data_IF_929929634716
#
_entry.id   IF_929929634716
#
_cell.length_a   1.000
_cell.length_b   1.000
_cell.length_c   1.000
_cell.angle_alpha   90.00
_cell.angle_beta   90.00
_cell.angle_gamma   90.00
#
_symmetry.space_group_name_H-M   'P 1'
#
loop_
_entity.id
_entity.type
_entity.pdbx_description
1 polymer ?
#
# COMPACT_ATOMS: atom_id res chain seq x y z
N UNK A 1 -17.07 52.39 32.23
CA UNK A 1 -16.86 52.18 30.91
C UNK A 1 -15.80 51.75 30.33
N UNK A 2 -15.02 50.88 28.90
CA UNK A 2 -13.89 51.12 28.75
C UNK A 2 -12.65 51.08 29.53
N UNK A 3 -11.76 50.15 29.87
CA UNK A 3 -10.94 49.50 28.55
C UNK A 3 -9.23 50.64 28.58
N UNK A 4 -8.30 50.20 28.09
CA UNK A 4 -8.07 48.92 28.11
C UNK A 4 -6.50 48.42 28.54
N UNK A 5 -5.65 47.40 28.45
CA UNK A 5 -4.04 47.28 28.26
C UNK A 5 -3.70 45.91 28.75
N UNK A 6 -2.78 44.82 27.59
CA UNK A 6 -2.58 43.84 27.71
C UNK A 6 -0.56 43.67 27.40
N UNK A 7 -0.45 42.55 28.43
CA UNK A 7 1.15 42.94 28.73
C UNK A 7 1.78 41.59 28.76
N UNK A 8 1.06 40.33 27.60
CA UNK A 8 2.29 38.79 28.22
C UNK A 8 3.35 38.40 27.36
N UNK A 9 4.35 38.16 28.02
CA UNK A 9 5.68 38.10 27.60
C UNK A 9 6.20 36.83 27.88
N UNK A 10 6.05 35.44 26.58
CA UNK A 10 7.00 34.94 26.72
C UNK A 10 6.57 34.18 25.58
N UNK A 11 7.70 33.47 24.57
CA UNK A 11 7.37 32.61 23.25
C UNK A 11 8.02 32.78 22.14
N UNK A 12 9.44 32.73 21.87
CA UNK A 12 10.19 32.78 20.36
C UNK A 12 11.46 31.60 20.67
N UNK A 13 11.36 31.00 21.60
CA UNK A 13 13.12 30.36 21.75
C UNK A 13 12.91 29.34 20.50
N UNK A 14 12.08 28.52 19.88
CA UNK A 14 12.11 27.83 18.79
C UNK A 14 12.26 28.51 17.52
N UNK A 15 11.99 29.35 17.26
CA UNK A 15 11.89 30.63 16.06
C UNK A 15 13.63 31.00 15.56
N UNK A 16 14.19 31.17 16.63
CA UNK A 16 15.69 31.39 16.57
C UNK A 16 16.37 30.29 16.51
N UNK A 17 16.26 28.85 16.86
CA UNK A 17 17.01 27.84 16.71
C UNK A 17 16.88 27.43 15.04
N UNK A 18 15.53 27.72 14.70
CA UNK A 18 15.70 27.21 12.86
C UNK A 18 16.26 28.33 12.69
N UNK A 19 16.20 29.95 12.76
CA UNK A 19 16.85 30.85 11.60
C UNK A 19 18.13 30.71 11.80
N UNK A 20 18.98 30.27 13.14
CA UNK A 20 20.31 29.92 13.02
C UNK A 20 20.69 28.68 12.22
N UNK A 21 19.61 28.18 11.10
CA UNK A 21 20.90 27.15 10.27
C UNK A 21 20.70 27.50 8.81
N UNK A 22 20.21 28.69 8.24
CA UNK A 22 20.14 29.50 7.38
C UNK A 22 21.69 30.03 7.10
N UNK A 23 22.78 30.15 7.64
CA UNK A 23 24.14 30.43 6.66
C UNK A 23 24.36 29.33 6.06
N UNK A 24 24.13 28.16 6.71
CA UNK A 24 24.63 26.81 6.14
C UNK A 24 24.67 26.54 4.50
N UNK A 25 23.45 26.83 4.11
CA UNK A 25 22.98 26.75 2.64
C UNK A 25 23.11 27.77 1.55
N UNK A 26 23.99 28.86 2.22
CA UNK A 26 24.04 29.97 1.08
C UNK A 26 25.46 30.00 0.53
N UNK A 27 26.20 29.00 0.50
CA UNK A 27 27.78 28.44 -0.10
C UNK A 27 27.58 27.24 -1.43
N UNK A 28 26.30 26.88 -1.47
CA UNK A 28 26.52 26.12 -2.74
C UNK A 28 25.16 26.37 -4.06
N UNK A 29 26.41 27.12 -4.94
CA UNK A 29 26.18 27.64 -5.90
C UNK A 29 26.63 26.68 -7.01
N UNK A 30 26.00 26.48 -7.66
CA UNK A 30 26.32 25.52 -8.85
C UNK A 30 27.19 26.39 -10.17
N UNK A 31 28.14 25.76 -10.31
CA UNK A 31 28.95 26.53 -11.38
C UNK A 31 27.81 26.52 -12.97
N UNK A 32 28.14 27.71 -13.65
CA UNK A 32 27.52 27.53 -15.23
C UNK A 32 27.90 26.57 -16.16
N UNK A 33 27.82 26.09 -16.41
CA UNK A 33 28.40 24.87 -17.79
C UNK A 33 27.80 24.95 -19.18
N UNK A 34 28.31 26.14 -20.15
CA UNK A 34 27.91 26.21 -21.32
C UNK A 34 28.57 25.18 -21.97
N UNK A 35 27.43 24.23 -22.80
CA UNK A 35 27.53 23.12 -23.52
C UNK A 35 27.18 23.61 -24.85
N UNK A 36 28.24 24.41 -25.74
CA UNK A 36 27.96 24.11 -27.25
C UNK A 36 27.77 23.06 -27.83
N UNK A 37 26.41 22.61 -28.53
CA UNK A 37 25.90 21.60 -29.45
C UNK A 37 26.78 21.32 -30.65
N UNK A 38 27.37 20.91 -31.36
CA UNK A 38 27.83 20.72 -33.03
C UNK A 38 26.56 20.45 -33.80
N UNK A 39 26.62 21.28 -35.15
CA UNK A 39 25.39 21.00 -35.77
C UNK A 39 25.93 19.76 -37.17
N UNK A 40 26.21 19.14 -37.19
CA UNK A 40 26.03 18.09 -37.71
C UNK A 40 25.95 16.60 -37.49
N UNK A 41 24.77 16.08 -37.70
CA UNK A 41 23.55 15.16 -37.59
C UNK A 41 22.25 15.36 -37.71
N UNK A 42 22.07 15.49 -38.91
CA UNK A 42 20.26 15.68 -39.11
C UNK A 42 20.41 14.63 -40.17
N UNK A 43 19.13 13.14 -40.19
CA UNK A 43 18.60 12.63 -41.27
C UNK A 43 17.45 12.72 -41.26
N UNK A 44 16.55 12.83 -43.18
CA UNK A 44 15.88 13.28 -43.06
C UNK A 44 14.92 12.64 -42.57
N UNK A 45 13.43 14.09 -42.24
CA UNK A 45 11.78 13.73 -42.46
C UNK A 45 11.69 13.76 -43.55
N UNK A 46 10.61 13.10 -44.29
CA UNK A 46 10.27 12.85 -45.19
C UNK A 46 8.60 12.91 -45.43
N UNK A 47 8.11 14.47 -45.86
CA UNK A 47 6.84 15.04 -46.08
C UNK A 47 6.45 14.65 -46.99
N UNK A 48 5.00 13.85 -47.37
CA UNK A 48 4.08 13.38 -48.27
C UNK A 48 3.24 13.95 -48.29
N UNK A 49 2.40 15.04 -48.60
CA UNK A 49 0.94 15.21 -48.73
C UNK A 49 -0.15 15.17 -47.89
N UNK A 50 -1.28 15.51 -47.62
CA UNK A 50 -2.59 16.30 -47.19
C UNK A 50 -3.03 15.58 -48.49
N UNK A 51 -4.57 14.60 -48.64
CA UNK A 51 -5.50 15.05 -49.32
C UNK A 51 -6.80 14.42 -48.31
N UNK A 52 -8.05 15.23 -48.26
CA UNK A 52 -8.49 15.06 -47.22
C UNK A 52 -9.82 14.20 -48.27
N UNK A 53 -11.71 14.03 -47.28
CA UNK A 53 -12.63 13.81 -47.31
C UNK A 53 -13.11 14.10 -46.04
N UNK A 54 -14.97 15.04 -46.52
CA UNK A 54 -15.22 15.29 -45.60
C UNK A 54 -16.52 14.08 -45.65
N UNK A 55 -17.35 13.63 -44.61
CA UNK A 55 -18.62 13.81 -44.30
C UNK A 55 -19.02 13.24 -43.39
N UNK A 56 -20.28 14.11 -43.32
CA UNK A 56 -21.36 14.80 -42.03
C UNK A 56 -22.34 13.25 -42.31
N UNK A 57 -23.26 12.52 -41.18
CA UNK A 57 -23.56 13.21 -40.13
C UNK A 57 -24.33 11.27 -39.28
N UNK A 58 -25.12 11.11 -38.76
CA UNK A 58 -26.37 12.62 -37.76
C UNK A 58 -26.69 11.69 -36.58
N UNK A 59 -28.13 11.73 -36.25
CA UNK A 59 -28.28 11.04 -34.77
C UNK A 59 -28.98 9.61 -34.84
N UNK A 60 -28.96 9.42 -33.71
CA UNK A 60 -30.10 8.57 -33.27
C UNK A 60 -30.64 8.40 -31.32
N UNK A 61 -31.85 8.51 -31.08
CA UNK A 61 -31.91 9.10 -29.81
C UNK A 61 -33.18 7.88 -29.54
N UNK A 62 -33.17 7.42 -28.22
CA UNK A 62 -34.47 6.40 -27.56
C UNK A 62 -34.13 5.31 -27.75
N UNK A 63 -35.38 4.38 -27.34
CA UNK A 63 -36.05 4.41 -26.20
C UNK A 63 -36.31 2.84 -25.62
N UNK A 64 -36.78 2.90 -24.11
CA UNK A 64 -37.35 1.71 -23.89
C UNK A 64 -38.75 0.82 -24.01
N UNK A 65 -39.20 -0.19 -24.44
CA UNK A 65 -40.92 -0.58 -24.41
C UNK A 65 -40.15 -1.87 -24.18
N UNK A 66 -41.31 -3.01 -24.15
CA UNK A 66 -41.73 -4.27 -23.51
C UNK A 66 -42.06 -5.36 -24.50
N UNK A 67 -41.90 -6.39 -23.39
CA UNK A 67 -42.73 -7.89 -24.44
C UNK A 67 -43.85 -7.97 -25.26
N UNK A 68 -43.96 -8.90 -26.18
CA UNK A 68 -43.79 -10.38 -25.19
C UNK A 68 -43.96 -11.48 -26.98
N UNK A 69 -44.01 -12.58 -26.61
CA UNK A 69 -43.69 -13.83 -27.28
C UNK A 69 -43.07 -14.19 -28.60
N UNK A 70 -42.90 -15.63 -28.85
CA UNK A 70 -42.96 -15.82 -30.43
C UNK A 70 -41.75 -17.15 -30.73
N UNK A 71 -41.42 -18.24 -30.30
CA UNK A 71 -40.89 -19.44 -31.47
C UNK A 71 -39.41 -19.15 -30.90
N UNK A 72 -38.52 -19.85 -30.67
CA UNK A 72 -36.94 -19.83 -31.14
C UNK A 72 -36.73 -21.12 -31.62
N UNK A 73 -35.57 -20.64 -33.34
CA UNK A 73 -34.94 -21.84 -33.32
C UNK A 73 -33.48 -21.99 -32.74
N UNK A 74 -32.42 -22.92 -33.42
CA UNK A 74 -31.36 -22.96 -33.16
C UNK A 74 -30.10 -22.20 -33.59
N UNK A 75 -28.80 -22.11 -32.95
CA UNK A 75 -27.59 -21.57 -33.35
C UNK A 75 -26.44 -21.98 -34.37
N UNK A 76 -26.36 -21.20 -35.34
CA UNK A 76 -25.62 -21.30 -36.63
C UNK A 76 -24.68 -20.87 -36.47
N UNK A 77 -22.63 -21.74 -35.76
CA UNK A 77 -21.53 -21.73 -35.66
C UNK A 77 -20.87 -21.31 -37.21
N UNK A 78 -20.30 -20.28 -37.34
CA UNK A 78 -18.80 -19.88 -38.25
C UNK A 78 -17.81 -19.81 -37.96
N UNK A 79 -16.80 -20.40 -38.08
CA UNK A 79 -15.39 -20.47 -38.18
C UNK A 79 -14.73 -19.87 -38.66
N UNK A 80 -13.64 -18.99 -38.32
CA UNK A 80 -12.79 -18.30 -38.95
C UNK A 80 -11.21 -19.03 -38.61
N UNK A 81 -10.62 -19.14 -40.05
CA UNK A 81 -9.33 -19.90 -40.22
C UNK A 81 -8.52 -19.26 -40.21
N UNK A 82 -6.94 -19.15 -39.47
CA UNK A 82 -5.56 -18.96 -39.93
C UNK A 82 -5.28 -19.61 -41.42
N UNK A 83 -4.09 -18.88 -42.25
CA UNK A 83 -3.70 -19.76 -43.37
C UNK A 83 -2.38 -20.07 -42.73
N UNK A 84 -2.10 -21.10 -43.54
CA UNK A 84 -1.42 -21.84 -43.33
C UNK A 84 -0.01 -22.42 -44.98
N UNK A 85 0.94 -21.44 -45.23
CA UNK A 85 1.99 -21.05 -46.71
C UNK A 85 2.80 -21.50 -46.12
N UNK A 86 3.98 -22.71 -46.17
CA UNK A 86 5.06 -23.10 -46.97
C UNK A 86 5.13 -24.74 -46.85
N UNK A 87 5.04 -24.90 -48.25
CA UNK A 87 5.12 -26.60 -48.37
C UNK A 87 5.88 -26.24 -49.80
N UNK A 88 7.32 -27.29 -50.34
CA UNK A 88 7.38 -27.88 -51.50
C UNK A 88 8.97 -28.94 -51.26
N UNK A 89 8.29 -29.57 -51.87
CA UNK A 89 10.30 -30.59 -51.89
C UNK A 89 10.50 -31.71 -50.81
N UNK A 90 9.81 -32.63 -51.25
CA UNK A 90 10.41 -34.11 -51.18
C UNK A 90 9.20 -35.47 -52.24
N UNK A 91 10.19 -35.88 -52.98
CA UNK A 91 9.70 -36.96 -53.86
C UNK A 91 8.97 -37.91 -53.39
N UNK A 92 8.24 -38.12 -54.31
CA UNK A 92 7.00 -39.82 -54.50
C UNK A 92 8.28 -41.17 -54.74
N UNK A 93 8.18 -42.15 -54.18
CA UNK A 93 8.54 -43.31 -54.76
C UNK A 93 8.00 -44.43 -53.66
N UNK A 94 7.72 -45.71 -53.48
CA UNK A 94 8.08 -46.52 -53.32
C UNK A 94 6.95 -47.59 -52.49
N UNK A 95 6.23 -48.08 -53.13
CA UNK A 95 5.58 -49.90 -52.14
C UNK A 95 4.30 -49.76 -51.28
N UNK A 96 4.08 -50.79 -51.58
CA UNK A 96 2.12 -51.38 -51.24
C UNK A 96 2.74 -52.46 -50.13
N UNK A 97 1.40 -52.39 -48.99
CA UNK A 97 0.68 -53.49 -48.41
C UNK A 97 2.16 -54.61 -47.77
N UNK A 98 1.55 -54.30 -46.49
CA UNK A 98 0.57 -55.42 -45.44
C UNK A 98 0.97 -55.56 -44.05
N UNK A 99 -0.29 -55.50 -43.39
CA UNK A 99 -0.57 -55.30 -42.17
C UNK A 99 0.16 -56.77 -41.27
N UNK A 100 1.19 -56.99 -40.87
CA UNK A 100 1.62 -58.06 -40.05
C UNK A 100 1.05 -57.23 -38.58
N UNK A 101 1.14 -57.78 -37.63
CA UNK A 101 0.83 -57.88 -36.12
C UNK A 101 2.57 -57.78 -36.00
N UNK A 102 2.83 -56.65 -35.29
CA UNK A 102 4.13 -56.75 -34.87
C UNK A 102 4.21 -57.35 -33.10
N UNK A 103 4.98 -58.44 -32.95
CA UNK A 103 5.37 -58.99 -31.80
C UNK A 103 6.25 -58.30 -30.79
N UNK A 104 5.69 -57.62 -29.59
CA UNK A 104 6.28 -56.90 -28.91
C UNK A 104 7.36 -58.03 -28.49
N UNK A 105 8.64 -57.81 -28.64
CA UNK A 105 9.90 -58.53 -28.31
C UNK A 105 10.48 -58.17 -26.92
N UNK A 106 10.90 -58.68 -26.08
CA UNK A 106 11.26 -58.60 -24.59
C UNK A 106 9.78 -58.33 -23.67
N UNK A 107 9.87 -59.20 -22.53
CA UNK A 107 8.60 -57.79 -21.58
C UNK A 107 9.19 -57.06 -21.01
N UNK A 108 8.14 -56.11 -20.60
CA UNK A 108 8.91 -54.69 -19.46
C UNK A 108 10.01 -55.30 -18.14
N UNK A 109 10.89 -54.41 -18.06
CA UNK A 109 11.75 -55.28 -16.78
C UNK A 109 11.11 -54.80 -15.63
N UNK A 110 11.11 -56.52 -15.21
CA UNK A 110 10.73 -56.25 -13.91
C UNK A 110 11.42 -55.68 -12.60
N UNK A 111 10.92 -54.41 -12.24
CA UNK A 111 11.88 -54.03 -11.18
C UNK A 111 11.93 -55.20 -9.85
N UNK A 112 13.24 -54.84 -9.09
CA UNK A 112 12.71 -55.78 -8.29
C UNK A 112 11.54 -55.42 -6.88
N UNK A 113 11.72 -56.47 -6.42
CA UNK A 113 10.91 -55.67 -5.12
C UNK A 113 10.74 -54.81 -4.32
N UNK A 114 12.09 -54.40 -4.10
CA UNK A 114 12.83 -53.16 -3.55
C UNK A 114 12.73 -51.70 -4.10
N UNK A 115 12.77 -51.85 -5.13
CA UNK A 115 12.49 -50.65 -6.42
C UNK A 115 11.86 -49.07 -5.63
N UNK A 116 12.64 -48.72 -5.25
CA UNK A 116 11.77 -47.09 -4.32
C UNK A 116 12.33 -46.48 -5.62
N UNK A 117 11.11 -46.18 -6.47
CA UNK A 117 11.02 -45.39 -7.68
C UNK A 117 10.84 -43.40 -6.96
N UNK A 118 12.19 -42.85 -7.43
CA UNK A 118 11.71 -41.49 -6.75
C UNK A 118 10.68 -40.57 -7.53
N UNK A 119 9.97 -41.33 -8.72
CA UNK A 119 8.74 -41.31 -9.32
C UNK A 119 7.20 -40.91 -8.19
N UNK A 120 7.54 -41.88 -7.36
CA UNK A 120 6.47 -41.69 -6.02
C UNK A 120 7.01 -40.51 -4.97
N UNK A 121 8.40 -40.59 -5.21
CA UNK A 121 8.83 -39.42 -4.28
C UNK A 121 8.75 -37.64 -5.21
N UNK A 122 7.70 -37.78 -5.57
CA UNK A 122 6.88 -36.94 -6.11
C UNK A 122 6.15 -36.30 -4.58
N UNK A 123 6.07 -36.23 -3.74
CA UNK A 123 5.93 -35.07 -2.34
C UNK A 123 5.48 -33.95 -3.31
N UNK A 124 4.16 -33.71 -3.44
CA UNK A 124 4.04 -32.36 -3.66
C UNK A 124 4.16 -31.65 -2.66
N UNK A 125 5.39 -31.16 -2.65
CA UNK A 125 5.89 -29.54 -1.83
C UNK A 125 4.64 -28.70 -2.84
N UNK A 126 3.88 -28.52 -1.95
CA UNK A 126 2.99 -27.46 -1.95
C UNK A 126 3.89 -26.06 -1.99
N UNK A 127 4.52 -25.55 -2.70
CA UNK A 127 5.37 -24.26 -2.51
C UNK A 127 4.09 -23.47 -3.17
N UNK A 128 3.30 -23.28 -1.77
CA UNK A 128 1.96 -22.64 -1.79
C UNK A 128 2.62 -21.13 -1.60
N UNK A 129 2.60 -20.25 -2.74
CA UNK A 129 2.76 -18.65 -3.20
C UNK A 129 2.27 -17.84 -1.59
N UNK A 130 1.34 -18.48 -0.86
CA UNK A 130 0.65 -18.31 0.07
C UNK A 130 0.48 -18.67 1.41
N UNK A 131 1.15 -18.42 2.78
CA UNK A 131 1.21 -19.28 3.91
C UNK A 131 -0.15 -19.90 4.43
N UNK A 132 -0.59 -20.26 5.28
CA UNK A 132 -1.84 -20.52 6.11
C UNK A 132 -1.62 -19.47 7.31
N UNK A 133 -2.96 -19.62 7.44
CA UNK A 133 -2.97 -18.68 8.77
C UNK A 133 -2.21 -18.75 9.96
N UNK A 134 -1.65 -20.12 10.35
CA UNK A 134 -1.00 -20.34 11.80
C UNK A 134 0.25 -19.96 11.18
N UNK A 135 1.09 -20.01 10.35
CA UNK A 135 2.26 -19.52 9.30
C UNK A 135 2.69 -18.07 9.62
N UNK A 136 1.51 -17.39 8.99
CA UNK A 136 1.48 -16.20 8.68
C UNK A 136 1.25 -15.27 10.05
N UNK A 137 0.79 -16.09 11.04
CA UNK A 137 1.00 -15.60 12.45
C UNK A 137 2.27 -15.54 13.27
N UNK A 138 2.91 -16.81 12.59
CA UNK A 138 3.71 -17.24 13.60
C UNK A 138 5.16 -15.99 13.02
N UNK A 139 5.19 -15.73 11.61
CA UNK A 139 6.05 -14.87 10.56
C UNK A 139 5.87 -13.53 11.59
N UNK A 140 4.56 -12.83 11.30
CA UNK A 140 4.04 -12.29 12.10
C UNK A 140 5.19 -11.61 13.55
N UNK A 141 4.87 -13.08 14.42
CA UNK A 141 5.24 -13.05 15.81
C UNK A 141 7.37 -13.25 15.42
N UNK A 142 7.68 -13.67 14.54
CA UNK A 142 8.79 -13.71 14.52
C UNK A 142 9.76 -12.14 13.69
N UNK A 143 8.93 -11.47 12.87
CA UNK A 143 9.17 -10.29 12.55
C UNK A 143 9.34 -9.35 13.59
N UNK A 144 8.49 -9.28 14.48
CA UNK A 144 8.25 -8.33 15.96
C UNK A 144 9.25 -9.04 16.93
N UNK A 145 9.78 -10.21 17.10
CA UNK A 145 11.16 -10.31 17.68
C UNK A 145 12.58 -10.11 16.58
N UNK A 146 12.51 -10.11 15.50
CA UNK A 146 13.82 -9.82 14.60
C UNK A 146 13.60 -8.46 14.78
N UNK A 147 12.76 -7.50 15.00
CA UNK A 147 13.41 -5.66 14.86
C UNK A 147 13.78 -5.31 15.92
N UNK A 148 12.94 -6.17 16.86
CA UNK A 148 13.76 -5.89 18.54
C UNK A 148 15.11 -6.02 18.71
N UNK A 149 15.33 -6.97 18.02
CA UNK A 149 17.13 -7.59 18.02
C UNK A 149 17.95 -6.47 16.95
N UNK A 150 17.51 -5.26 16.43
CA UNK A 150 18.22 -4.85 15.64
C UNK A 150 18.96 -3.69 16.70
N UNK A 151 20.29 -3.48 16.26
CA UNK A 151 20.91 -2.63 16.52
C UNK A 151 20.45 -1.01 16.89
N UNK A 152 20.67 -0.05 17.52
CA UNK A 152 19.69 1.00 17.63
C UNK A 152 19.71 1.84 16.22
N UNK A 153 20.86 2.13 15.61
CA UNK A 153 20.98 2.90 14.18
C UNK A 153 20.52 2.17 13.18
N UNK A 154 19.59 0.73 12.71
CA UNK A 154 19.28 0.06 11.95
C UNK A 154 17.79 0.16 12.11
N UNK A 155 16.90 0.15 13.47
CA UNK A 155 15.86 0.95 13.94
C UNK A 155 15.59 2.02 13.68
N UNK A 156 16.83 3.48 13.56
CA UNK A 156 16.66 4.18 13.47
C UNK A 156 16.25 4.83 12.40
N UNK A 157 17.33 4.34 11.35
CA UNK A 157 17.03 4.21 10.43
C UNK A 157 16.18 3.48 9.61
N UNK A 158 16.00 2.83 9.64
CA UNK A 158 14.25 1.99 9.63
C UNK A 158 12.97 3.04 9.58
N UNK A 159 13.22 3.08 10.75
CA UNK A 159 12.02 4.00 11.46
C UNK A 159 11.95 5.65 10.57
N UNK A 160 12.38 6.00 10.72
CA UNK A 160 12.86 7.30 9.75
C UNK A 160 12.27 7.18 7.90
N UNK A 161 13.03 6.02 7.25
CA UNK A 161 12.83 6.20 6.54
C UNK A 161 11.20 5.54 5.96
N UNK A 162 10.62 4.60 7.14
CA UNK A 162 9.25 4.44 6.29
C UNK A 162 8.38 5.74 6.65
N UNK A 163 8.96 6.64 7.76
CA UNK A 163 8.48 8.17 7.67
C UNK A 163 8.02 9.10 6.68
N UNK A 164 9.38 8.72 5.46
CA UNK A 164 9.63 9.42 4.01
C UNK A 164 8.63 8.82 3.24
N UNK A 165 8.46 7.24 3.26
CA UNK A 165 7.63 6.44 2.32
C UNK A 165 6.36 7.26 2.64
N UNK A 166 5.62 7.07 3.99
CA UNK A 166 4.37 8.09 4.22
C UNK A 166 4.46 9.23 3.68
N UNK A 167 5.16 9.85 3.57
CA UNK A 167 4.91 11.41 2.86
C UNK A 167 4.79 11.43 1.38
N UNK A 168 5.68 10.11 0.71
CA UNK A 168 5.73 10.02 -0.89
C UNK A 168 4.35 9.58 -1.25
N UNK A 169 3.77 8.81 -0.20
CA UNK A 169 2.50 7.76 -1.01
C UNK A 169 1.30 8.93 -0.43
N UNK A 170 1.18 9.94 0.75
CA UNK A 170 0.28 10.71 1.05
C UNK A 170 0.22 11.80 -0.31
N UNK A 171 1.32 11.91 -0.27
CA UNK A 171 1.48 13.61 -1.45
C UNK A 171 1.08 13.37 -2.79
N UNK A 172 1.34 11.78 -3.23
CA UNK A 172 0.50 11.30 -4.09
C UNK A 172 -1.17 11.07 -4.14
N UNK A 173 -1.76 10.66 -3.29
CA UNK A 173 -3.03 10.99 -2.62
C UNK A 173 -3.28 12.55 -3.05
N UNK A 174 -3.05 13.22 -2.04
CA UNK A 174 -3.10 14.76 -2.30
C UNK A 174 -2.89 15.75 -3.47
N UNK A 175 -2.17 15.13 -4.28
CA UNK A 175 -1.85 15.76 -5.79
C UNK A 175 -3.08 14.73 -6.67
N UNK A 176 -2.85 13.97 -7.19
CA UNK A 176 -3.89 13.09 -7.89
C UNK A 176 -5.31 12.84 -7.55
N UNK A 177 -5.65 12.44 -6.13
CA UNK A 177 -7.07 13.01 -6.04
C UNK A 177 -7.45 14.32 -5.50
N UNK A 178 -7.02 15.42 -5.60
CA UNK A 178 -6.97 16.71 -5.06
C UNK A 178 -7.28 17.93 -6.61
N UNK A 179 -6.04 16.80 -7.40
CA UNK A 179 -6.34 18.22 -8.22
C UNK A 179 -7.93 17.78 -9.69
N UNK A 180 -8.62 16.35 -8.95
CA UNK A 180 -9.81 16.20 -9.69
C UNK A 180 -11.10 17.60 -9.41
N UNK A 181 -10.51 18.15 -8.45
CA UNK A 181 -11.43 19.04 -8.31
C UNK A 181 -11.40 20.66 -9.07
N UNK A 182 -9.86 20.02 -9.68
CA UNK A 182 -9.58 20.73 -11.04
C UNK A 182 -9.79 21.09 -12.43
N UNK A 183 -10.45 19.58 -12.43
CA UNK A 183 -10.56 18.52 -14.30
C UNK A 183 -11.49 19.19 -14.90
N UNK A 184 -11.94 19.75 -16.19
CA UNK A 184 -12.93 19.84 -16.24
C UNK A 184 -13.62 19.19 -16.84
N UNK A 185 -14.91 19.26 -16.34
CA UNK A 185 -16.52 18.30 -16.20
C UNK A 185 -16.47 17.17 -15.32
N UNK A 186 -15.67 17.50 -13.96
CA UNK A 186 -15.62 16.05 -13.29
C UNK A 186 -16.90 17.14 -11.82
N UNK A 187 -17.07 17.94 -11.99
CA UNK A 187 -18.25 18.95 -11.16
C UNK A 187 -17.32 18.92 -9.62
N UNK A 188 -17.67 19.24 -8.42
CA UNK A 188 -17.02 19.81 -7.11
C UNK A 188 -17.15 17.99 -6.68
N UNK A 189 -16.29 17.97 -5.51
CA UNK A 189 -16.23 16.94 -5.22
C UNK A 189 -17.21 16.36 -4.09
N UNK A 190 -18.46 17.59 -3.72
CA UNK A 190 -19.26 17.59 -2.39
C UNK A 190 -20.42 17.26 -2.91
N UNK A 191 -21.43 17.05 -4.80
CA UNK A 191 -22.18 17.25 -4.58
C UNK A 191 -23.08 15.91 -5.94
N UNK A 192 -21.54 16.13 -6.76
CA UNK A 192 -21.84 14.93 -7.71
C UNK A 192 -21.13 13.65 -7.98
N UNK A 193 -20.07 13.80 -7.36
CA UNK A 193 -18.48 13.33 -7.93
C UNK A 193 -17.92 12.18 -6.67
N UNK A 194 -18.67 12.27 -5.69
CA UNK A 194 -17.69 11.96 -4.16
C UNK A 194 -17.39 10.98 -4.57
N UNK A 195 -17.64 9.71 -4.76
CA UNK A 195 -17.60 8.50 -4.63
C UNK A 195 -15.93 8.17 -5.92
N UNK A 196 -16.15 8.72 -7.09
CA UNK A 196 -14.93 9.10 -7.65
C UNK A 196 -13.89 9.51 -7.04
N UNK A 197 -13.56 10.82 -6.87
CA UNK A 197 -12.81 11.30 -5.59
C UNK A 197 -12.62 10.84 -4.53
N UNK A 198 -12.79 9.96 -3.83
CA UNK A 198 -12.78 8.95 -3.07
C UNK A 198 -11.78 7.58 -3.89
N UNK A 199 -12.04 7.45 -4.33
CA UNK A 199 -11.72 5.80 -5.29
C UNK A 199 -10.07 6.66 -6.04
N UNK A 200 -10.07 7.69 -6.43
CA UNK A 200 -8.96 7.99 -7.38
C UNK A 200 -7.47 8.63 -5.95
N UNK A 201 -8.38 9.33 -4.99
CA UNK A 201 -7.37 9.86 -3.80
C UNK A 201 -7.11 8.38 -3.16
N UNK A 202 -8.13 7.24 -2.87
CA UNK A 202 -7.61 6.41 -2.14
C UNK A 202 -6.61 4.93 -3.01
N UNK A 203 -6.88 4.69 -4.09
CA UNK A 203 -6.32 3.69 -4.74
C UNK A 203 -4.65 3.72 -5.31
N UNK A 204 -4.25 4.67 -4.90
CA UNK A 204 -2.51 4.53 -5.80
C UNK A 204 -1.75 5.09 -4.19
N UNK A 205 -1.98 6.27 -4.21
CA UNK A 205 -0.74 6.87 -3.17
C UNK A 205 -0.90 5.84 -2.23
N UNK A 206 -1.93 5.77 -1.02
CA UNK A 206 -1.63 5.26 0.47
C UNK A 206 -1.05 3.72 0.22
N UNK A 207 -1.30 2.85 -0.78
CA UNK A 207 -1.23 1.35 -1.52
C UNK A 207 0.33 1.08 -1.93
N UNK A 208 0.93 2.83 -2.90
CA UNK A 208 2.28 2.56 -3.07
C UNK A 208 3.16 2.82 -1.56
N UNK A 209 2.56 4.02 -1.01
CA UNK A 209 3.53 4.02 -0.09
C UNK A 209 4.03 2.84 0.97
N UNK A 210 2.61 2.40 1.21
CA UNK A 210 2.69 0.92 2.48
C UNK A 210 3.44 -0.28 1.75
N UNK A 211 3.02 -0.30 0.24
CA UNK A 211 3.93 -1.49 -0.14
C UNK A 211 5.44 -1.39 -0.60
N UNK A 212 5.94 0.25 -0.45
CA UNK A 212 7.36 0.71 -0.72
C UNK A 212 8.03 -0.12 1.09
N UNK A 213 7.30 0.43 2.10
CA UNK A 213 7.52 0.25 3.38
C UNK A 213 7.60 -0.74 3.81
N UNK A 214 6.66 -2.10 3.02
CA UNK A 214 7.10 -3.44 3.25
C UNK A 214 7.66 -4.15 2.51
N UNK A 215 8.30 -3.94 1.20
CA UNK A 215 9.13 -4.25 0.25
C UNK A 215 10.39 -3.58 0.72
N UNK A 216 11.08 -2.63 1.27
CA UNK A 216 12.22 -2.09 1.40
C UNK A 216 12.41 -2.40 2.93
N UNK A 217 11.57 -3.17 3.93
CA UNK A 217 11.93 -3.55 5.02
C UNK A 217 11.52 -2.65 6.23
N UNK A 218 10.74 -1.20 6.12
CA UNK A 218 11.39 -0.23 6.87
C UNK A 218 10.23 -0.14 7.86
N UNK A 219 10.03 0.55 9.30
CA UNK A 219 10.02 0.16 10.09
C UNK A 219 8.61 1.07 10.68
N UNK A 220 7.43 0.87 9.90
CA UNK A 220 6.22 1.64 10.41
C UNK A 220 5.42 1.35 11.58
N UNK A 221 5.33 2.12 12.34
CA UNK A 221 4.29 2.42 14.05
C UNK A 221 3.19 1.38 13.62
N UNK A 222 2.49 1.86 12.88
CA UNK A 222 0.95 1.27 12.90
C UNK A 222 0.91 -0.44 12.35
N UNK A 223 2.04 -1.18 11.92
CA UNK A 223 2.30 -2.47 11.24
C UNK A 223 2.89 -3.05 12.80
N UNK A 224 4.03 -2.35 12.70
CA UNK A 224 4.80 -2.86 14.53
C UNK A 224 3.85 -2.73 15.84
N UNK A 225 2.51 -1.82 15.81
CA UNK A 225 1.56 -2.63 16.70
C UNK A 225 0.96 -4.27 16.45
N UNK A 226 0.58 -4.02 15.55
CA UNK A 226 0.28 -5.82 14.63
C UNK A 226 2.07 -6.79 15.64
N UNK A 227 2.66 -6.54 14.93
CA UNK A 227 4.03 -7.43 14.95
C UNK A 227 4.84 -7.37 16.70
N UNK A 228 4.66 -6.42 17.27
CA UNK A 228 4.94 -6.81 18.77
C UNK A 228 4.12 -7.60 19.36
N UNK A 229 2.78 -6.60 19.03
CA UNK A 229 1.78 -7.78 20.05
C UNK A 229 2.12 -8.93 20.20
N UNK A 230 2.01 -9.66 18.55
CA UNK A 230 2.10 -10.84 18.18
C UNK A 230 3.51 -11.67 18.89
N UNK A 231 4.87 -11.15 19.08
CA UNK A 231 6.17 -11.43 19.30
C UNK A 231 6.13 -11.78 20.99
N UNK A 232 5.16 -10.62 21.84
CA UNK A 232 4.53 -10.42 23.25
C UNK A 232 3.97 -11.59 23.48
N UNK A 233 2.60 -11.75 22.96
CA UNK A 233 1.97 -13.18 22.93
C UNK A 233 2.19 -14.68 22.90
N UNK A 234 3.78 -14.62 22.07
CA UNK A 234 4.34 -16.05 22.12
C UNK A 234 5.52 -15.77 22.79
N UNK A 235 5.15 -15.03 23.92
CA UNK A 235 6.61 -14.58 24.80
C UNK A 235 7.86 -14.22 24.33
N UNK A 236 8.11 -14.06 23.13
CA UNK A 236 9.90 -13.66 22.36
C UNK A 236 9.88 -12.47 23.24
N UNK A 237 9.33 -11.40 23.11
CA UNK A 237 9.31 -10.01 23.86
C UNK A 237 8.87 -9.69 25.06
N UNK A 238 9.57 -8.81 25.97
CA UNK A 238 8.53 -8.53 27.07
C UNK A 238 7.68 -7.55 26.86
N UNK A 239 6.21 -6.76 27.48
CA UNK A 239 6.07 -6.04 27.46
C UNK A 239 5.94 -4.30 27.25
N UNK A 240 7.56 -4.29 27.69
CA UNK A 240 8.35 -2.87 28.30
C UNK A 240 9.07 -2.58 26.63
N UNK A 241 9.28 -4.08 25.66
CA UNK A 241 10.03 -4.13 24.89
C UNK A 241 8.90 -3.71 23.56
N UNK A 242 7.65 -4.18 23.69
CA UNK A 242 6.20 -2.99 22.80
C UNK A 242 6.34 -1.48 23.01
N UNK A 243 6.23 -1.20 24.34
CA UNK A 243 6.32 0.14 24.11
C UNK A 243 8.06 0.57 24.24
N UNK A 244 9.03 0.42 23.85
CA UNK A 244 9.75 0.78 23.66
C UNK A 244 9.82 1.38 22.16
N UNK A 245 9.25 -0.18 21.36
CA UNK A 245 9.75 0.02 19.98
C UNK A 245 8.76 0.33 19.05
N UNK A 246 7.64 1.19 19.61
CA UNK A 246 6.69 1.22 19.11
C UNK A 246 7.02 3.29 19.60
N UNK A 247 7.66 3.70 20.95
CA UNK A 247 7.51 5.26 20.38
C UNK A 247 9.07 5.76 20.06
N UNK A 248 9.66 4.46 20.17
CA UNK A 248 10.63 4.70 18.82
C UNK A 248 10.21 5.36 17.28
N UNK A 249 9.87 3.98 16.91
CA UNK A 249 8.96 3.92 15.68
C UNK A 249 7.94 5.34 15.57
N UNK A 250 7.08 5.62 16.23
CA UNK A 250 6.53 6.61 16.46
C UNK A 250 7.28 7.60 16.18
N UNK A 251 8.39 7.89 16.87
CA UNK A 251 9.80 9.16 16.50
C UNK A 251 10.10 9.13 15.54
N UNK A 252 11.22 8.46 15.19
CA UNK A 252 11.56 8.03 13.69
C UNK A 252 10.61 8.31 12.87
N UNK A 253 9.19 8.01 12.62
CA UNK A 253 8.32 8.30 11.40
C UNK A 253 7.74 9.65 11.43
N UNK A 254 8.24 10.37 12.67
CA UNK A 254 7.35 11.56 12.84
C UNK A 254 9.06 12.35 12.22
N UNK A 255 9.93 12.48 12.56
CA UNK A 255 11.15 12.78 12.37
C UNK A 255 11.56 12.55 10.36
N UNK A 256 11.26 11.54 9.80
CA UNK A 256 10.65 10.84 8.84
C UNK A 256 9.75 12.00 7.68
N UNK A 257 8.83 11.72 8.19
CA UNK A 257 8.06 12.95 8.04
C UNK A 257 8.19 14.41 8.07
N UNK A 258 8.65 14.96 9.32
CA UNK A 258 9.07 16.45 8.40
C UNK A 258 10.42 16.37 7.90
N UNK A 259 11.01 16.13 7.30
CA UNK A 259 12.13 15.80 6.33
C UNK A 259 11.82 15.41 5.38
N UNK A 260 10.36 14.95 4.83
CA UNK A 260 9.55 15.01 3.51
C UNK A 260 9.19 16.22 3.81
N UNK A 261 8.78 16.87 4.39
CA UNK A 261 7.74 18.34 4.12
C UNK A 261 8.94 19.30 3.75
N UNK A 262 9.89 19.10 4.58
CA UNK A 262 10.92 20.33 4.14
C UNK A 262 11.52 19.57 2.66
N UNK A 263 11.84 18.54 2.49
CA UNK A 263 12.09 18.45 0.79
C UNK A 263 11.27 18.90 0.01
N UNK A 264 9.61 18.31 -0.08
CA UNK A 264 8.29 18.45 -0.37
C UNK A 264 8.69 20.43 -0.92
N UNK A 265 8.60 21.17 0.21
CA UNK A 265 8.52 22.28 0.23
C UNK A 265 9.85 23.16 -0.62
N UNK A 266 11.15 22.37 -0.89
CA UNK A 266 12.23 23.09 -1.14
C UNK A 266 11.77 22.76 -2.67
N UNK A 267 11.57 21.82 -2.70
CA UNK A 267 11.02 20.84 -4.26
C UNK A 267 9.80 21.79 -4.79
N UNK A 268 9.22 22.75 -4.30
CA UNK A 268 8.18 23.92 -5.00
C UNK A 268 6.55 22.52 -5.19
N UNK A 269 6.95 21.35 -4.19
CA UNK A 269 6.19 20.27 -4.84
C UNK A 269 4.29 20.83 -4.66
N UNK A 270 4.01 21.09 -3.33
CA UNK A 270 3.16 21.76 -3.21
C UNK A 270 2.59 23.31 -4.05
N UNK A 271 2.80 23.93 -4.62
CA UNK A 271 3.33 25.06 -5.40
C UNK A 271 1.61 25.35 -6.19
N UNK A 272 1.22 26.59 -5.51
CA UNK A 272 -0.47 26.69 -6.40
C UNK A 272 -1.50 25.32 -6.16
N UNK A 273 -1.05 23.78 -5.29
CA UNK A 273 -2.35 22.61 -4.97
C UNK A 273 -2.10 22.78 -3.40
N UNK A 274 -2.69 23.59 -2.81
CA UNK A 274 -2.44 23.57 -1.36
C UNK A 274 -4.12 23.23 -1.20
N UNK A 275 -4.87 23.48 -1.67
CA UNK A 275 -6.47 23.37 -1.38
C UNK A 275 -6.82 21.79 -0.78
N UNK A 276 -6.62 21.18 -1.77
CA UNK A 276 -6.85 19.68 -0.93
C UNK A 276 -6.01 19.63 0.25
N UNK A 277 -4.85 19.98 0.56
CA UNK A 277 -3.96 19.25 1.44
C UNK A 277 -4.89 20.54 2.68
N UNK A 278 -5.16 21.55 2.54
CA UNK A 278 -6.40 22.81 3.40
C UNK A 278 -7.60 21.63 4.09
N UNK A 279 -8.61 22.09 3.11
CA UNK A 279 -9.66 21.04 3.08
C UNK A 279 -9.91 19.91 3.94
N UNK A 280 -8.85 18.92 3.60
CA UNK A 280 -8.40 17.63 4.12
C UNK A 280 -8.15 17.75 5.53
N UNK A 281 -7.21 18.43 5.76
CA UNK A 281 -7.04 19.00 7.37
C UNK A 281 -7.73 19.71 7.99
N UNK A 282 -8.45 20.30 7.63
CA UNK A 282 -9.54 21.06 8.61
C UNK A 282 -10.51 20.04 8.94
N UNK A 283 -10.88 19.70 7.93
CA UNK A 283 -12.28 18.54 8.26
C UNK A 283 -11.47 17.01 8.63
N UNK A 284 -10.45 17.57 9.16
CA UNK A 284 -9.92 16.80 9.83
C UNK A 284 -10.01 17.51 11.48
N UNK A 285 -9.96 17.84 11.77
CA UNK A 285 -10.26 18.54 13.32
C UNK A 285 -11.52 18.73 13.36
N UNK A 286 -12.65 18.73 12.44
CA UNK A 286 -13.73 18.68 13.39
C UNK A 286 -14.18 17.81 13.67
N UNK A 287 -14.05 16.74 13.77
CA UNK A 287 -14.07 14.98 14.59
C UNK A 287 -13.82 15.41 16.03
N UNK A 288 -14.90 15.47 16.99
CA UNK A 288 -14.88 15.23 18.26
C UNK A 288 -13.54 13.72 18.20
N UNK A 289 -12.86 14.32 19.14
CA UNK A 289 -12.06 13.20 19.93
C UNK A 289 -11.98 11.93 20.11
N UNK A 290 -13.31 10.98 20.29
CA UNK A 290 -13.79 9.51 20.32
C UNK A 290 -14.03 9.47 19.06
N UNK A 291 -14.55 10.46 18.25
CA UNK A 291 -14.62 9.58 16.54
C UNK A 291 -13.14 9.24 15.59
N UNK A 292 -12.46 10.35 16.59
CA UNK A 292 -10.84 10.31 15.57
C UNK A 292 -10.00 8.81 16.01
N UNK A 293 -10.43 8.30 17.38
CA UNK A 293 -9.86 7.40 18.25
C UNK A 293 -10.96 6.18 17.99
N UNK A 294 -11.90 6.20 17.57
CA UNK A 294 -12.90 4.95 16.74
C UNK A 294 -12.69 4.87 15.04
N UNK A 295 -11.99 6.20 14.35
CA UNK A 295 -11.56 6.01 13.03
C UNK A 295 -10.01 5.71 13.31
N UNK A 296 -9.38 5.60 14.50
CA UNK A 296 -8.12 5.04 14.79
C UNK A 296 -7.75 3.39 14.48
N UNK A 297 -9.15 3.08 15.04
CA UNK A 297 -9.47 1.74 15.69
C UNK A 297 -9.48 0.91 13.94
N UNK A 298 -10.62 1.17 12.92
CA UNK A 298 -10.60 1.10 11.57
C UNK A 298 -9.30 1.07 10.94
N UNK A 299 -8.84 2.28 11.38
CA UNK A 299 -7.29 2.45 9.95
C UNK A 299 -6.43 1.43 10.41
N UNK A 300 -6.13 1.16 11.48
CA UNK A 300 -5.03 0.52 11.92
C UNK A 300 -5.33 -1.31 11.95
N UNK A 301 -6.99 -1.41 12.22
CA UNK A 301 -6.95 -3.10 11.55
C UNK A 301 -7.05 -3.23 10.26
N UNK A 302 -6.99 -2.47 9.10
CA UNK A 302 -6.99 -2.55 8.03
C UNK A 302 -5.34 -2.36 7.21
N UNK A 303 -4.86 -1.26 7.90
CA UNK A 303 -3.08 -1.62 8.18
C UNK A 303 -2.79 -3.13 8.20
N UNK A 304 -3.41 -3.63 9.36
CA UNK A 304 -2.74 -5.05 9.79
C UNK A 304 -3.39 -5.89 9.40
N UNK A 305 -4.25 -5.78 8.84
CA UNK A 305 -5.04 -6.78 7.29
C UNK A 305 -3.59 -6.85 6.10
N UNK A 306 -4.00 -5.80 6.11
CA UNK A 306 -2.49 -5.50 4.69
C UNK A 306 -1.21 -6.26 5.13
N UNK A 307 -0.75 -6.01 6.37
CA UNK A 307 0.34 -6.24 7.18
C UNK A 307 0.49 -8.00 7.11
N UNK A 308 -0.70 -8.50 7.22
CA UNK A 308 -0.80 -9.83 7.01
C UNK A 308 -1.23 -10.26 6.00
N UNK A 309 -1.50 -9.75 4.93
CA UNK A 309 -1.75 -10.45 3.42
C UNK A 309 0.01 -10.13 2.81
N UNK A 310 0.81 -9.09 3.49
CA UNK A 310 2.02 -9.14 2.73
C UNK A 310 2.81 -9.80 3.12
N UNK A 311 2.75 -10.73 4.04
CA UNK A 311 3.29 -11.64 5.32
C UNK A 311 2.73 -12.84 4.24
N UNK A 312 1.70 -13.27 3.95
CA UNK A 312 0.66 -14.44 3.85
C UNK A 312 1.98 -14.51 2.14
N UNK A 313 1.55 -13.87 1.29
CA UNK A 313 2.20 -14.03 0.24
C UNK A 313 3.80 -13.88 -0.41
N UNK A 314 4.32 -14.88 -0.94
CA UNK A 314 5.46 -15.00 -1.11
C UNK A 314 6.36 -14.15 -2.00
N UNK A 315 5.73 -13.42 -3.20
CA UNK A 315 6.22 -12.63 -4.47
C UNK A 315 5.96 -11.53 -4.17
N UNK A 316 6.15 -10.49 -4.84
CA UNK A 316 6.32 -9.08 -4.82
C UNK A 316 4.42 -8.73 -5.32
N UNK A 317 4.55 -9.38 -6.71
CA UNK A 317 2.81 -9.09 -6.63
C UNK A 317 1.99 -9.32 -5.83
N UNK A 318 1.68 -10.77 -5.32
CA UNK A 318 0.65 -10.81 -4.10
C UNK A 318 1.22 -9.92 -2.87
N UNK A 319 2.23 -9.61 -2.26
CA UNK A 319 2.70 -8.27 -1.52
C UNK A 319 1.66 -7.36 -2.01
N UNK A 320 1.86 -6.64 -3.20
CA UNK A 320 1.15 -5.33 -3.63
C UNK A 320 0.32 -5.26 -3.62
N UNK A 321 -1.01 -6.59 -4.44
CA UNK A 321 -2.57 -6.61 -4.71
C UNK A 321 -2.88 -7.18 -2.79
N UNK A 322 -2.18 -7.93 -1.96
CA UNK A 322 -2.72 -7.89 -0.95
C UNK A 322 -2.84 -6.70 0.08
N UNK A 323 -1.78 -5.91 0.14
CA UNK A 323 -1.81 -4.53 0.20
C UNK A 323 -2.63 -3.38 -0.27
N UNK A 324 -3.13 -3.71 -1.49
CA UNK A 324 -3.66 -2.59 -2.12
C UNK A 324 -5.18 -2.41 -1.34
N UNK A 325 -5.78 -3.16 -1.61
CA UNK A 325 -7.56 -3.57 -1.51
C UNK A 325 -7.57 -3.00 0.27
N UNK A 326 -7.21 -3.17 1.08
CA UNK A 326 -7.40 -2.95 2.47
C UNK A 326 -6.84 -1.40 2.70
N UNK A 327 -5.52 -1.02 1.98
CA UNK A 327 -5.51 -0.11 2.14
C UNK A 327 -6.03 0.97 1.52
N UNK A 328 -6.73 0.74 0.70
CA UNK A 328 -7.49 1.61 -0.62
C UNK A 328 -8.72 1.91 0.08
N UNK A 329 -9.08 0.91 1.08
CA UNK A 329 -10.22 0.78 1.43
C UNK A 329 -10.15 1.66 2.72
N UNK A 330 -8.60 2.08 3.52
CA UNK A 330 -9.08 2.95 5.07
C UNK A 330 -9.16 4.57 4.48
N UNK A 331 -8.59 4.44 3.07
CA UNK A 331 -8.12 5.83 2.51
C UNK A 331 -9.54 6.31 1.71
N UNK A 332 -9.96 5.42 1.47
CA UNK A 332 -11.56 5.94 0.88
C UNK A 332 -12.50 5.89 1.80
N UNK A 333 -12.48 5.31 3.42
CA UNK A 333 -13.67 5.56 3.64
C UNK A 333 -13.02 6.28 5.17
N UNK A 334 -11.84 7.58 5.11
CA UNK A 334 -11.52 8.49 5.68
C UNK A 334 -11.08 8.34 6.85
N UNK A 335 -10.33 7.09 7.42
CA UNK A 335 -10.15 6.97 8.78
C UNK A 335 -9.30 7.70 9.01
N UNK A 336 -8.32 7.81 10.54
CA UNK A 336 -7.47 8.63 10.84
C UNK A 336 -6.10 7.64 11.12
N UNK A 337 -5.02 7.61 10.57
CA UNK A 337 -3.90 6.77 10.48
C UNK A 337 -2.66 8.15 10.99
N UNK A 338 -2.48 7.57 12.39
CA UNK A 338 -1.59 8.65 12.78
C UNK A 338 -0.56 8.89 12.27
N UNK A 339 0.38 7.90 11.56
CA UNK A 339 1.68 9.03 10.76
C UNK A 339 1.13 9.44 9.37
N UNK A 340 0.31 9.38 8.69
CA UNK A 340 -0.29 9.77 7.85
C UNK A 340 -0.74 11.44 8.09
N UNK A 341 -1.02 11.58 9.37
CA UNK A 341 -1.79 12.56 9.81
C UNK A 341 -0.83 13.47 10.36
N UNK A 342 0.47 12.90 10.70
CA UNK A 342 1.96 13.44 11.05
C UNK A 342 2.53 13.99 9.77
N UNK A 343 2.57 13.65 9.14
CA UNK A 343 2.92 14.50 7.18
C UNK A 343 1.98 15.34 6.75
N UNK A 344 0.75 15.29 7.09
CA UNK A 344 -0.39 15.84 6.55
C UNK A 344 -0.36 17.24 7.31
N UNK A 345 -0.35 16.92 8.79
CA UNK A 345 0.11 18.60 9.73
C UNK A 345 0.80 19.37 9.25
N UNK A 346 2.01 18.43 9.05
CA UNK A 346 3.23 19.22 9.64
C UNK A 346 3.48 20.00 7.65
N UNK A 347 2.91 19.42 6.59
CA UNK A 347 3.04 19.77 5.77
C UNK A 347 2.02 20.94 5.61
N UNK A 348 0.88 20.85 6.13
CA UNK A 348 -0.33 22.17 5.94
C UNK A 348 0.51 23.28 6.82
N UNK A 349 0.99 23.50 7.70
CA UNK A 349 1.47 24.29 8.64
C UNK A 349 2.81 24.91 7.67
N UNK A 350 3.76 24.23 7.30
CA UNK A 350 4.36 24.65 6.22
C UNK A 350 4.05 25.26 5.12
N UNK A 351 2.89 25.39 4.61
CA UNK A 351 2.37 25.96 3.78
C UNK A 351 1.09 26.77 4.24
N UNK A 352 1.08 27.14 5.03
CA UNK A 352 0.63 28.41 5.71
C UNK A 352 -0.93 28.52 6.64
N UNK A 353 -0.92 26.99 6.65
CA UNK A 353 -2.31 26.51 7.56
C UNK A 353 -2.71 27.11 9.02
N UNK A 354 -3.63 27.87 9.33
CA UNK A 354 -4.05 28.12 10.59
C UNK A 354 -3.92 27.32 11.96
N UNK A 355 -3.64 26.36 12.16
CA UNK A 355 -3.66 25.33 13.12
C UNK A 355 -2.92 25.45 13.75
N UNK A 356 -3.50 25.29 15.42
CA UNK A 356 -2.55 25.19 17.02
C UNK A 356 -2.07 23.84 16.98
N UNK A 357 -1.04 23.86 17.89
CA UNK A 357 -0.50 22.79 17.63
C UNK A 357 -1.03 21.74 19.24
N UNK A 358 -2.16 21.95 19.99
CA UNK A 358 -3.07 21.68 20.46
C UNK A 358 -4.13 20.94 19.55
N UNK A 359 -4.96 21.75 18.40
CA UNK A 359 -5.69 21.20 17.66
C UNK A 359 -4.74 19.90 16.32
N UNK A 360 -3.66 19.97 16.26
CA UNK A 360 -2.36 18.95 15.44
C UNK A 360 -2.68 17.98 17.06
N UNK A 361 -1.79 18.09 17.72
CA UNK A 361 -1.73 17.05 18.51
C UNK A 361 -2.22 16.13 19.72
N UNK A 362 -3.45 17.10 20.34
CA UNK A 362 -4.20 16.60 21.61
C UNK A 362 -5.92 16.03 20.74
N UNK A 363 -6.01 17.05 19.99
CA UNK A 363 -7.41 17.23 19.33
C UNK A 363 -7.10 15.56 17.96
N UNK A 364 -6.40 15.73 17.41
CA UNK A 364 -5.93 14.26 16.38
C UNK A 364 -4.69 13.61 16.82
N UNK A 365 -3.82 13.73 16.84
CA UNK A 365 -2.50 12.90 17.00
C UNK A 365 -2.94 11.59 17.90
N UNK A 366 -3.01 12.49 18.57
CA UNK A 366 -3.09 11.09 20.29
C UNK A 366 -3.94 10.44 20.08
N UNK A 367 -5.56 10.83 20.04
CA UNK A 367 -6.67 10.17 19.70
C UNK A 367 -6.39 9.13 18.16
N UNK A 368 -5.87 9.64 17.31
CA UNK A 368 -5.55 8.55 16.20
C UNK A 368 -4.16 7.44 16.36
N UNK A 369 -3.61 8.09 17.11
CA UNK A 369 -2.29 6.96 17.67
C UNK A 369 -2.59 5.86 18.79
N UNK A 370 -3.82 6.24 19.64
CA UNK A 370 -4.37 5.01 20.27
C UNK A 370 -5.31 4.21 19.99
N UNK A 371 -6.05 4.59 18.90
CA UNK A 371 -6.87 4.33 18.36
C UNK A 371 -5.94 3.07 17.37
N UNK A 372 -5.19 3.73 16.97
CA UNK A 372 -4.49 2.57 15.56
C UNK A 372 -3.50 1.54 16.82
N UNK A 373 -3.06 1.79 18.10
CA UNK A 373 -2.71 0.70 18.68
C UNK A 373 -3.51 -0.42 18.89
N UNK A 374 -4.90 0.29 19.35
CA UNK A 374 -5.95 -0.71 19.65
C UNK A 374 -6.36 -1.54 18.26
N UNK A 375 -6.35 -1.04 17.11
CA UNK A 375 -6.77 -1.71 15.81
C UNK A 375 -5.65 -2.98 15.57
N UNK A 376 -4.53 -1.99 15.25
CA UNK A 376 -3.27 -3.27 15.03
C UNK A 376 -2.84 -4.54 16.32
N UNK A 377 -2.96 -3.45 17.26
CA UNK A 377 -2.50 -4.67 18.54
C UNK A 377 -3.58 -5.68 19.03
N UNK A 378 -4.69 -4.62 19.36
CA UNK A 378 -5.73 -5.28 19.94
C UNK A 378 -6.95 -6.59 19.20
N UNK A 379 -7.17 -5.76 17.96
CA UNK A 379 -7.84 -5.99 17.43
C UNK A 379 -7.73 -7.33 16.40
N UNK A 380 -6.46 -7.26 15.82
CA UNK A 380 -5.59 -8.18 15.08
C UNK A 380 -4.58 -9.06 16.35
N UNK A 381 -3.53 -7.80 15.92
CA UNK A 381 -2.54 -9.06 16.80
C UNK A 381 -2.49 -10.32 18.14
N UNK A 382 -4.05 -9.35 18.76
CA UNK A 382 -3.60 -10.13 19.87
C UNK A 382 -5.06 -11.44 19.72
N UNK A 383 -5.88 -10.69 18.85
CA UNK A 383 -7.31 -12.00 18.38
C UNK A 383 -6.42 -12.87 17.49
N UNK A 384 -5.70 -12.65 16.41
CA UNK A 384 -4.56 -13.57 15.98
C UNK A 384 -3.88 -14.51 16.91
N UNK A 385 -2.99 -14.24 17.92
CA UNK A 385 -2.57 -14.67 18.75
C UNK A 385 -3.48 -15.76 19.96
N UNK A 386 -4.97 -15.31 19.68
CA UNK A 386 -5.47 -15.84 20.80
C UNK A 386 -6.40 -17.37 19.80
N UNK A 387 -6.49 -17.29 18.17
CA UNK A 387 -6.92 -18.45 17.59
C UNK A 387 -5.51 -18.92 17.20
N UNK A 388 -4.08 -18.67 17.13
CA UNK A 388 -3.24 -19.54 16.12
C UNK A 388 -1.95 -19.60 17.35
N UNK A 389 -1.79 -18.59 18.27
CA UNK A 389 -0.85 -18.53 19.65
C UNK A 389 -0.29 -20.04 20.07
N UNK A 390 0.73 -19.84 21.22
CA UNK A 390 1.16 -20.79 21.44
C UNK A 390 0.45 -20.59 23.14
N UNK A 391 0.56 -19.43 23.75
CA UNK A 391 -0.01 -19.36 25.13
C UNK A 391 -1.37 -19.60 25.42
N UNK A 392 -2.29 -19.57 24.47
CA UNK A 392 -3.80 -19.77 24.42
C UNK A 392 -3.67 -21.27 24.84
N UNK A 393 -3.46 -22.37 23.64
CA UNK A 393 -3.15 -23.52 23.65
C UNK A 393 -2.74 -23.92 25.10
N UNK A 394 -1.73 -23.46 25.97
CA UNK A 394 -1.63 -24.30 27.30
C UNK A 394 -2.09 -23.25 28.07
N UNK A 395 -3.05 -21.92 28.15
CA UNK A 395 -4.09 -21.92 28.79
C UNK A 395 -5.19 -23.28 28.97
N UNK A 396 -5.59 -23.25 27.42
CA UNK A 396 -6.63 -24.13 27.22
C UNK A 396 -6.52 -25.81 27.94
N UNK A 397 -5.27 -26.25 27.71
CA UNK A 397 -4.94 -27.27 28.11
C UNK A 397 -4.84 -27.45 29.47
N UNK A 398 -4.61 -25.94 30.55
CA UNK A 398 -4.67 -26.16 31.83
C UNK A 398 -5.97 -26.19 32.24
N UNK A 399 -7.16 -25.20 31.41
CA UNK A 399 -8.36 -25.24 31.65
C UNK A 399 -8.61 -26.84 31.46
N UNK A 400 -8.83 -27.31 30.81
CA UNK A 400 -8.75 -29.28 30.12
C UNK A 400 -8.47 -29.74 31.06
N UNK A 401 -7.45 -29.76 32.05
CA UNK A 401 -6.91 -30.59 32.82
C UNK A 401 -7.83 -30.19 34.50
N UNK A 402 -7.74 -29.12 34.51
CA UNK A 402 -8.84 -28.26 35.63
C UNK A 402 -10.45 -28.96 35.61
N UNK A 403 -10.85 -29.01 34.55
CA UNK A 403 -12.48 -29.45 34.29
C UNK A 403 -12.29 -30.90 34.44
N UNK A 404 -11.38 -31.38 34.11
CA UNK A 404 -11.19 -33.04 33.96
C UNK A 404 -10.68 -33.66 35.04
N UNK A 405 -11.05 -32.42 36.14
CA UNK A 405 -10.46 -32.57 37.75
C UNK A 405 -11.87 -32.06 38.83
N UNK A 406 -12.71 -32.20 38.42
CA UNK A 406 -13.95 -31.70 39.09
C UNK A 406 -14.83 -32.82 38.70
#
# INVERSE_FOLDING_TARGET
>A
MTDGGNGNGNGNVVGEALGKLSPLFKGIGSPAVDVEVPADQAEPVDEAEVNGRVYHDEHFNHGVHYADEGTAPAPVGRKVTFNAALSKNMDSERMTATTKPVQLGAPMPKWPANHQSAAFEAVSIKHSYILSPPEIFAECAHHGEEKYNYPWYKLWVLTIIAGCYVGFGYTTCLLVGGMLDQAPGVGSPEEENYGLYKLIFGAVGFPFGFTTIIVCGADLFTSLCAYMTAAWWEGKVRWHAVLYMLAVSWTGNFIGCAIMVGLMTAGEVYRHKTTTLFNVTYGKLEYGWGAVFVKGIFANWLVGIATWMANAAQDLTGKAVGIWLPISAFAMLGFEHSIANMFLFLMAWAMGANITAKQFIWDNLIPATLGNFFGGGVCLGTVYAFAYGRTPKLMGAWIDQKLKRS
#
